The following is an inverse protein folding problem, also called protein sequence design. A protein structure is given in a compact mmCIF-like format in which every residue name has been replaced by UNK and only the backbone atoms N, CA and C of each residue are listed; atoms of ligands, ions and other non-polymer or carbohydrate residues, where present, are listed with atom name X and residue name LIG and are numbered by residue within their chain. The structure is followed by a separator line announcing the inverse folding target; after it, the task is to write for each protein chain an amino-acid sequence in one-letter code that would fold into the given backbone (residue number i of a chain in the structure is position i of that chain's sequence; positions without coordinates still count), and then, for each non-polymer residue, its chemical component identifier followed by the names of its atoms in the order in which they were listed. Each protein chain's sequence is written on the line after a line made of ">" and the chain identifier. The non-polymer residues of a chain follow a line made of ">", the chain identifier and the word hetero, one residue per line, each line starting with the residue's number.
data_IF_111092620585
#
_entry.id   IF_111092620585
#
_cell.length_a   1.000
_cell.length_b   1.000
_cell.length_c   1.000
_cell.angle_alpha   90.00
_cell.angle_beta   90.00
_cell.angle_gamma   90.00
#
_symmetry.space_group_name_H-M   'P 1'
#
loop_
_entity.id
_entity.type
_entity.pdbx_description
1 polymer ?
#
# COMPACT_ATOMS: atom_id res chain seq x y z
N UNK A 1 0.74 -1.50 23.14
CA UNK A 1 0.14 -1.10 21.92
C UNK A 1 0.99 -1.08 20.64
N UNK A 2 0.11 -1.78 19.99
CA UNK A 2 0.79 -2.28 17.96
C UNK A 2 0.68 -0.84 17.44
N UNK A 3 1.98 -0.28 17.69
CA UNK A 3 1.84 1.18 16.74
C UNK A 3 1.06 1.04 15.42
N UNK A 4 0.32 1.33 14.49
CA UNK A 4 0.03 1.00 13.03
C UNK A 4 0.77 1.54 12.19
N UNK A 5 1.74 0.32 11.74
CA UNK A 5 2.79 0.11 10.98
C UNK A 5 2.46 0.49 9.52
N UNK A 6 2.84 1.76 9.64
CA UNK A 6 2.87 2.72 8.01
C UNK A 6 3.59 2.25 7.02
N UNK A 7 3.70 1.40 6.20
CA UNK A 7 4.36 1.46 5.13
C UNK A 7 4.63 2.64 4.04
N UNK A 8 5.85 2.94 3.41
CA UNK A 8 6.00 3.69 2.29
C UNK A 8 5.60 2.72 1.50
N UNK A 9 5.37 3.95 0.42
CA UNK A 9 5.49 2.93 -1.32
C UNK A 9 5.98 2.37 -1.59
N UNK A 10 7.93 2.62 -1.57
CA UNK A 10 8.77 1.91 -1.61
C UNK A 10 8.52 0.64 -0.58
N UNK A 11 8.03 -0.07 0.28
CA UNK A 11 8.19 -1.17 1.26
C UNK A 11 7.18 -1.80 0.43
N UNK A 12 5.79 -1.21 0.01
CA UNK A 12 4.75 -1.66 -0.72
C UNK A 12 5.46 -2.43 -1.80
N UNK A 13 5.67 -1.61 -2.71
CA UNK A 13 6.69 -1.86 -4.08
C UNK A 13 7.52 -2.90 -3.87
N UNK A 14 8.39 -3.30 -2.69
CA UNK A 14 9.27 -4.40 -1.78
C UNK A 14 8.17 -5.57 -1.93
N UNK A 15 7.03 -4.89 -1.07
CA UNK A 15 6.38 -6.37 -0.95
C UNK A 15 5.38 -7.13 -1.60
N UNK A 16 4.86 -5.93 -2.60
CA UNK A 16 4.17 -6.90 -3.83
C UNK A 16 4.88 -6.89 -5.12
N UNK A 17 6.41 -6.85 -4.91
CA UNK A 17 7.40 -7.37 -5.54
C UNK A 17 7.22 -6.54 -6.98
N UNK A 18 6.92 -5.46 -7.04
CA UNK A 18 6.99 -4.40 -7.66
C UNK A 18 7.42 -3.12 -8.00
N UNK A 19 7.65 -2.29 -9.00
CA UNK A 19 8.10 -1.32 -8.62
C UNK A 19 7.25 0.10 -8.28
N UNK A 20 8.09 1.21 -7.30
CA UNK A 20 7.39 2.04 -6.49
C UNK A 20 6.36 2.93 -7.96
N UNK A 21 7.01 3.38 -9.55
CA UNK A 21 5.93 3.72 -10.54
C UNK A 21 4.69 2.75 -10.86
N UNK A 22 4.80 1.39 -10.65
CA UNK A 22 3.77 0.43 -10.88
C UNK A 22 2.28 0.80 -9.51
N UNK A 23 2.95 1.09 -8.52
CA UNK A 23 1.79 1.35 -7.04
C UNK A 23 1.60 2.50 -7.65
N UNK A 24 2.30 3.52 -7.77
CA UNK A 24 1.70 4.87 -8.18
C UNK A 24 0.50 4.67 -9.46
N UNK A 25 1.24 3.97 -10.09
CA UNK A 25 -0.08 3.71 -11.33
C UNK A 25 -1.21 3.01 -11.23
N UNK A 26 -1.07 1.97 -9.94
CA UNK A 26 -1.85 1.21 -9.45
C UNK A 26 -3.00 2.49 -9.08
N UNK A 27 -2.61 2.55 -8.21
CA UNK A 27 -3.39 3.76 -7.27
C UNK A 27 -4.08 5.08 -8.12
N UNK A 28 -3.26 5.48 -9.17
CA UNK A 28 -4.06 6.37 -10.42
C UNK A 28 -5.24 5.77 -11.20
N UNK A 29 -4.86 4.64 -11.47
CA UNK A 29 -5.82 3.77 -12.46
C UNK A 29 -6.93 3.42 -11.55
N UNK A 30 -6.79 3.04 -10.55
CA UNK A 30 -7.93 2.62 -9.74
C UNK A 30 -7.26 2.52 -8.35
N UNK A 31 -7.96 4.22 -7.41
CA UNK A 31 -7.73 4.31 -6.51
C UNK A 31 -8.37 3.27 -5.32
N UNK A 32 -9.00 1.49 -5.88
CA UNK A 32 -9.18 0.56 -4.73
C UNK A 32 -8.70 -0.41 -4.76
N UNK A 33 -7.37 -0.15 -5.64
CA UNK A 33 -6.79 -1.57 -6.03
C UNK A 33 -5.29 -1.66 -5.35
N UNK A 34 -5.32 -1.11 -4.36
CA UNK A 34 -4.12 -1.02 -2.72
C UNK A 34 -5.23 -0.19 -1.50
N UNK A 35 -5.56 -1.02 -0.66
CA UNK A 35 -6.68 -0.72 0.53
C UNK A 35 -5.39 -0.36 1.69
N UNK A 36 -6.14 0.78 2.48
CA UNK A 36 -4.94 0.94 3.75
C UNK A 36 -4.54 1.98 3.16
N UNK A 37 -4.66 2.77 2.01
CA UNK A 37 -3.90 4.32 1.98
C UNK A 37 -4.15 5.43 2.50
N UNK A 38 -2.77 5.84 3.49
CA UNK A 38 -3.13 6.55 4.33
C UNK A 38 -2.33 8.28 3.23
N UNK A 39 -2.52 9.19 3.43
CA UNK A 39 -2.11 10.45 2.77
C UNK A 39 -1.72 11.12 4.30
N UNK A 40 -0.27 11.08 4.57
CA UNK A 40 0.29 11.96 5.62
C UNK A 40 1.12 13.33 5.13
N UNK A 41 0.21 14.85 5.17
CA UNK A 41 0.70 15.57 4.41
C UNK A 41 1.19 15.24 2.75
N UNK A 42 2.16 15.30 2.86
CA UNK A 42 2.63 15.24 1.10
C UNK A 42 2.95 13.49 0.59
N UNK A 43 3.46 12.66 1.60
CA UNK A 43 3.62 11.37 1.67
C UNK A 43 2.78 10.21 1.56
N UNK A 44 2.59 9.26 0.86
CA UNK A 44 1.48 8.26 0.53
C UNK A 44 2.08 7.31 1.36
N UNK A 45 1.35 6.69 2.61
CA UNK A 45 1.45 5.54 3.18
C UNK A 45 0.48 4.72 3.17
N UNK A 46 0.57 3.50 3.45
CA UNK A 46 -0.23 2.63 3.49
C UNK A 46 -0.42 1.60 4.85
N UNK A 47 -1.69 1.37 5.62
CA UNK A 47 -1.48 0.16 6.47
C UNK A 47 -0.88 -1.19 6.36
N UNK A 48 -0.04 -1.49 6.86
CA UNK A 48 0.62 -2.70 6.95
C UNK A 48 -0.49 -4.00 6.98
N UNK A 49 -1.17 -4.35 8.21
CA UNK A 49 -2.18 -4.65 8.81
C UNK A 49 -3.29 -5.14 7.22
N UNK A 50 -4.16 -3.99 6.96
CA UNK A 50 -5.14 -3.76 5.96
C UNK A 50 -4.24 -4.11 4.60
N UNK A 51 -3.39 -3.81 3.85
CA UNK A 51 -2.50 -4.16 2.92
C UNK A 51 -1.91 -5.92 2.82
N UNK A 52 -2.03 -6.67 4.27
CA UNK A 52 -1.27 -7.68 4.46
C UNK A 52 -2.51 -8.93 4.10
N UNK A 53 -3.48 -8.47 4.87
CA UNK A 53 -4.55 -9.02 4.95
C UNK A 53 -5.09 -9.08 3.42
N UNK A 54 -5.02 -7.77 2.17
CA UNK A 54 -5.44 -7.65 1.26
C UNK A 54 -4.55 -8.85 0.57
N UNK A 55 -3.66 -8.83 0.39
CA UNK A 55 -2.45 -9.59 0.04
C UNK A 55 -3.16 -11.68 0.35
N UNK A 56 -3.21 -11.53 1.62
CA UNK A 56 -3.66 -12.57 2.07
C UNK A 56 -4.75 -13.18 1.26
N UNK A 57 -6.00 -12.36 1.33
CA UNK A 57 -7.17 -12.54 0.40
C UNK A 57 -7.27 -12.38 -1.21
N UNK A 58 -6.31 -13.07 -2.08
CA UNK A 58 -5.89 -12.94 -2.93
C UNK A 58 -5.64 -11.39 -3.94
N UNK A 59 -5.41 -10.67 -3.04
CA UNK A 59 -5.03 -9.34 -3.72
C UNK A 59 -4.77 -8.66 -5.49
N UNK A 60 -6.13 -8.76 -5.80
CA UNK A 60 -6.33 -8.12 -6.89
C UNK A 60 -6.19 -9.18 -8.04
#
# INVERSE_FOLDING_TARGET
>A
MEEPELLTVAEVAALLRTTRAAVYERVRRNPHALPGRVKIGRRMFFRREILQAWIARGGG
#
